data_IF_319396670876
#
_entry.id   IF_319396670876
#
_cell.length_a   1.000
_cell.length_b   1.000
_cell.length_c   1.000
_cell.angle_alpha   90.00
_cell.angle_beta   90.00
_cell.angle_gamma   90.00
#
_symmetry.space_group_name_H-M   'P 1'
#
loop_
_entity.id
_entity.type
_entity.pdbx_description
1 polymer ?
#
# COMPACT_ATOMS: atom_id res chain seq x y z
N UNK A 1 -43.00 -23.69 -73.21
CA UNK A 1 -42.87 -22.77 -74.37
C UNK A 1 -41.59 -21.84 -72.73
N UNK A 2 -40.12 -22.87 -73.18
CA UNK A 2 -39.53 -21.83 -73.18
C UNK A 2 -39.09 -20.57 -72.54
N UNK A 3 -38.66 -19.86 -72.02
CA UNK A 3 -36.88 -19.14 -72.26
C UNK A 3 -36.82 -18.89 -70.82
N UNK A 4 -35.54 -19.40 -70.78
CA UNK A 4 -34.31 -19.21 -69.92
C UNK A 4 -33.87 -17.82 -70.61
N UNK A 5 -33.52 -17.05 -69.92
CA UNK A 5 -32.57 -15.68 -69.63
C UNK A 5 -31.33 -15.76 -68.91
N UNK A 6 -30.25 -16.30 -69.09
CA UNK A 6 -29.03 -16.29 -68.18
C UNK A 6 -28.69 -14.69 -68.46
N UNK A 7 -28.20 -13.52 -67.57
CA UNK A 7 -27.11 -13.11 -67.71
C UNK A 7 -26.24 -12.99 -66.66
N UNK A 8 -25.34 -13.49 -66.89
CA UNK A 8 -24.00 -13.40 -65.50
C UNK A 8 -23.68 -12.02 -66.09
N UNK A 9 -23.07 -10.80 -64.74
CA UNK A 9 -21.74 -10.07 -65.21
C UNK A 9 -22.23 -9.72 -63.34
N UNK A 10 -21.62 -10.78 -62.17
CA UNK A 10 -19.64 -10.49 -62.04
C UNK A 10 -19.24 -8.90 -61.61
N UNK A 11 -20.03 -8.40 -60.55
CA UNK A 11 -18.90 -7.81 -59.22
C UNK A 11 -20.29 -7.73 -57.74
N UNK A 12 -20.03 -9.16 -57.26
CA UNK A 12 -19.61 -8.49 -55.43
C UNK A 12 -18.51 -8.42 -54.76
N UNK A 13 -18.41 -7.62 -54.31
CA UNK A 13 -16.95 -7.10 -53.49
C UNK A 13 -16.77 -9.00 -52.48
N UNK A 14 -15.79 -9.20 -52.51
CA UNK A 14 -15.22 -10.24 -51.61
C UNK A 14 -15.46 -9.87 -50.32
N UNK A 15 -17.11 -10.34 -49.47
CA UNK A 15 -16.87 -10.52 -48.38
C UNK A 15 -15.62 -11.25 -47.22
N UNK A 16 -14.84 -10.36 -46.72
CA UNK A 16 -13.79 -10.27 -45.56
C UNK A 16 -14.28 -11.73 -45.04
N UNK A 17 -13.55 -12.98 -45.62
CA UNK A 17 -13.26 -14.23 -44.91
C UNK A 17 -12.72 -13.85 -43.45
N UNK A 18 -13.27 -14.30 -42.36
CA UNK A 18 -13.39 -14.74 -41.19
C UNK A 18 -12.09 -15.74 -41.02
N UNK A 19 -10.37 -15.25 -41.32
CA UNK A 19 -9.73 -16.32 -40.95
C UNK A 19 -9.64 -16.07 -39.51
N UNK A 20 -9.88 -17.43 -38.33
CA UNK A 20 -8.98 -16.99 -37.29
C UNK A 20 -7.91 -17.73 -37.24
N UNK A 21 -7.13 -16.13 -36.88
CA UNK A 21 -6.14 -16.17 -36.36
C UNK A 21 -6.02 -15.72 -34.97
N UNK A 22 -5.77 -17.02 -33.86
CA UNK A 22 -5.70 -16.89 -32.59
C UNK A 22 -3.88 -16.79 -32.76
N UNK A 23 -3.60 -16.00 -31.31
CA UNK A 23 -2.11 -15.73 -31.47
C UNK A 23 -1.53 -14.17 -31.46
N UNK A 24 -2.39 -12.68 -30.90
CA UNK A 24 -1.91 -11.59 -30.70
C UNK A 24 -2.12 -11.45 -29.79
N UNK A 25 -2.91 -11.55 -28.87
CA UNK A 25 -3.31 -11.42 -27.52
C UNK A 25 -2.26 -11.39 -26.35
N UNK A 26 -1.07 -12.44 -26.26
CA UNK A 26 -0.18 -13.01 -25.97
C UNK A 26 0.62 -11.68 -25.87
N UNK A 27 1.44 -11.53 -26.97
CA UNK A 27 2.65 -10.53 -27.53
C UNK A 27 2.61 -9.13 -26.77
N UNK A 28 1.05 -8.74 -26.86
CA UNK A 28 0.40 -6.93 -26.41
C UNK A 28 0.34 -7.18 -25.12
N UNK A 29 0.43 -8.10 -24.25
CA UNK A 29 -0.04 -8.43 -22.82
C UNK A 29 1.56 -8.70 -22.47
N UNK A 30 2.22 -9.09 -23.07
CA UNK A 30 3.65 -9.29 -22.76
C UNK A 30 4.60 -8.06 -22.57
N UNK A 31 4.05 -7.43 -23.26
CA UNK A 31 5.45 -5.94 -23.52
C UNK A 31 4.44 -4.70 -22.23
N UNK A 32 3.20 -5.01 -22.77
CA UNK A 32 2.61 -4.54 -21.21
C UNK A 32 3.22 -4.49 -19.56
N UNK A 33 3.45 -5.68 -19.49
CA UNK A 33 3.87 -6.03 -18.49
C UNK A 33 5.18 -6.03 -18.15
N UNK A 34 5.76 -6.05 -19.14
CA UNK A 34 7.60 -5.54 -19.10
C UNK A 34 7.68 -3.79 -19.15
N UNK A 35 6.47 -2.97 -19.43
CA UNK A 35 6.44 -1.75 -19.20
C UNK A 35 6.30 -1.34 -17.95
N UNK A 36 5.36 -2.12 -17.11
CA UNK A 36 5.01 -1.93 -15.83
C UNK A 36 6.56 -2.16 -15.00
N UNK A 37 6.89 -3.41 -14.91
CA UNK A 37 8.22 -3.87 -14.71
C UNK A 37 9.05 -2.81 -14.19
N UNK A 38 9.78 -2.29 -15.54
CA UNK A 38 10.75 -1.28 -16.00
C UNK A 38 10.05 0.13 -15.05
N UNK A 39 8.83 0.61 -15.21
CA UNK A 39 8.33 1.86 -14.51
C UNK A 39 8.97 1.28 -12.91
N UNK A 40 8.35 0.54 -12.28
CA UNK A 40 8.26 -0.06 -10.90
C UNK A 40 9.87 -0.34 -10.75
N UNK A 41 10.68 -0.90 -11.24
CA UNK A 41 12.20 -0.29 -11.20
C UNK A 41 12.95 0.53 -11.53
N UNK A 42 12.16 1.64 -12.03
CA UNK A 42 12.35 2.80 -12.04
C UNK A 42 12.20 3.70 -10.62
N UNK A 43 10.83 3.52 -10.32
CA UNK A 43 10.09 4.16 -9.11
C UNK A 43 10.65 3.58 -7.86
N UNK A 44 11.52 2.35 -7.50
CA UNK A 44 11.75 1.83 -6.83
C UNK A 44 13.34 2.28 -6.41
N UNK A 45 14.07 2.83 -7.86
CA UNK A 45 15.43 3.09 -7.64
C UNK A 45 15.27 5.04 -7.24
N UNK A 46 14.43 5.27 -7.78
CA UNK A 46 13.99 6.89 -7.53
C UNK A 46 13.95 6.93 -5.95
N UNK A 47 13.01 6.21 -5.05
CA UNK A 47 12.62 6.35 -3.80
C UNK A 47 13.84 6.08 -3.24
N UNK A 48 14.62 4.71 -3.71
CA UNK A 48 15.78 4.35 -2.41
C UNK A 48 17.05 5.80 -2.70
N UNK A 49 17.20 6.72 -3.77
CA UNK A 49 17.70 7.62 -4.04
C UNK A 49 17.21 8.80 -3.13
N UNK A 50 16.08 9.24 -3.21
CA UNK A 50 15.27 9.76 -2.53
C UNK A 50 15.80 10.07 -1.14
N UNK A 51 15.47 8.31 -0.36
CA UNK A 51 15.69 8.75 1.07
C UNK A 51 16.96 8.75 1.16
N UNK A 52 18.69 8.37 0.11
CA UNK A 52 19.12 9.29 0.57
C UNK A 52 19.45 10.21 0.96
N UNK A 53 19.26 11.10 -0.36
CA UNK A 53 19.43 11.98 -0.71
C UNK A 53 18.53 13.27 0.50
N UNK A 54 17.77 12.92 1.54
CA UNK A 54 16.63 12.88 2.49
C UNK A 54 17.47 12.88 3.39
N UNK A 55 18.06 11.22 3.70
CA UNK A 55 18.83 11.84 4.98
C UNK A 55 20.00 12.54 5.18
N UNK A 56 20.48 12.82 3.87
CA UNK A 56 22.22 14.04 3.75
C UNK A 56 21.19 15.05 4.34
N UNK A 57 20.33 15.65 3.43
CA UNK A 57 19.77 17.21 3.85
C UNK A 57 18.99 17.00 5.47
N UNK A 58 18.75 16.04 5.76
CA UNK A 58 18.14 15.78 7.21
C UNK A 58 19.48 16.02 8.11
N UNK A 59 20.47 15.22 8.07
CA UNK A 59 22.16 15.38 8.55
C UNK A 59 22.51 16.85 8.50
N UNK A 60 22.52 17.30 8.19
CA UNK A 60 22.84 19.11 7.56
C UNK A 60 22.09 20.05 8.18
N UNK A 61 20.78 19.81 7.67
CA UNK A 61 19.71 20.70 9.02
C UNK A 61 19.92 20.11 10.15
N UNK A 62 20.13 19.06 10.63
CA UNK A 62 20.29 18.46 12.15
C UNK A 62 21.64 19.53 12.67
N UNK A 63 22.87 18.99 11.82
CA UNK A 63 23.60 20.21 12.22
C UNK A 63 23.52 21.56 12.31
N UNK A 64 22.31 21.95 11.64
CA UNK A 64 22.56 23.72 11.18
C UNK A 64 21.77 24.12 12.65
N UNK A 65 20.82 23.29 12.71
CA UNK A 65 19.80 23.70 14.08
C UNK A 65 20.72 23.17 15.34
N UNK A 66 21.51 22.32 15.54
CA UNK A 66 22.65 22.09 16.43
C UNK A 66 23.53 22.70 16.92
N UNK A 67 23.67 23.98 15.99
CA UNK A 67 24.67 24.46 15.89
C UNK A 67 24.11 26.13 16.26
N UNK A 68 22.82 26.57 16.46
CA UNK A 68 22.48 27.15 16.36
C UNK A 68 22.53 27.62 18.43
N UNK A 69 22.63 28.44 19.01
CA UNK A 69 22.69 29.32 20.62
C UNK A 69 21.44 28.89 21.13
N UNK A 70 20.31 29.71 20.31
CA UNK A 70 19.20 29.61 20.99
C UNK A 70 18.19 28.21 20.88
N UNK A 71 17.89 27.62 19.57
CA UNK A 71 17.81 26.03 19.55
C UNK A 71 18.13 24.77 20.58
N UNK A 72 19.49 25.37 20.73
CA UNK A 72 19.99 24.62 21.88
C UNK A 72 19.59 25.03 22.92
N UNK A 73 19.81 25.92 23.45
CA UNK A 73 18.96 26.34 24.91
C UNK A 73 17.30 25.75 24.68
N UNK A 74 16.36 26.19 24.23
CA UNK A 74 15.36 25.60 23.67
C UNK A 74 15.43 24.37 24.36
N UNK A 75 16.07 22.97 22.92
CA UNK A 75 16.05 22.01 22.75
C UNK A 75 16.05 21.39 24.32
N UNK A 76 16.91 22.08 25.41
CA UNK A 76 17.24 21.61 26.52
C UNK A 76 16.27 21.98 27.48
N UNK A 77 15.74 23.05 27.06
CA UNK A 77 14.78 23.45 28.58
C UNK A 77 13.75 21.99 28.45
N UNK A 78 13.40 22.07 26.79
CA UNK A 78 12.12 21.27 26.50
C UNK A 78 12.48 19.63 27.09
N UNK A 79 13.98 19.36 26.79
CA UNK A 79 14.25 18.03 27.21
C UNK A 79 13.77 18.04 29.11
N UNK A 80 14.72 18.92 29.60
CA UNK A 80 14.31 18.83 31.54
C UNK A 80 13.11 18.76 31.72
N UNK A 81 12.03 20.07 30.75
CA UNK A 81 10.72 19.54 31.03
C UNK A 81 10.08 18.49 30.59
N UNK A 82 10.33 17.60 29.47
CA UNK A 82 9.89 16.13 29.41
C UNK A 82 10.47 15.41 30.48
N UNK A 83 11.50 15.61 30.66
CA UNK A 83 11.87 14.50 31.85
C UNK A 83 11.44 14.69 32.83
N UNK A 84 10.97 15.78 33.47
CA UNK A 84 10.26 15.88 34.80
C UNK A 84 8.98 15.35 34.63
N UNK A 85 8.29 16.06 32.90
CA UNK A 85 6.84 15.37 32.71
C UNK A 85 6.66 14.07 33.00
N UNK A 86 7.73 12.66 32.24
CA UNK A 86 7.63 11.62 32.58
C UNK A 86 7.93 11.23 33.83
N UNK A 87 9.12 11.51 34.45
CA UNK A 87 9.26 11.27 35.91
C UNK A 87 7.57 11.62 36.62
N UNK A 88 7.41 12.74 37.02
CA UNK A 88 5.85 13.17 37.38
C UNK A 88 4.84 12.03 36.97
N UNK A 89 4.29 11.46 35.49
CA UNK A 89 3.74 10.77 35.26
C UNK A 89 3.89 9.69 35.52
N UNK A 90 5.45 9.00 35.85
CA UNK A 90 6.24 7.64 36.22
C UNK A 90 5.60 7.43 37.84
N UNK A 91 5.24 8.67 38.56
CA UNK A 91 4.63 8.33 39.73
C UNK A 91 3.19 8.45 40.00
N UNK A 92 2.50 9.47 39.24
CA UNK A 92 0.94 8.99 39.26
C UNK A 92 0.67 7.57 38.76
N UNK A 93 1.61 6.88 37.62
CA UNK A 93 1.13 5.51 37.32
C UNK A 93 1.90 4.14 38.07
N UNK A 94 2.16 4.93 39.73
CA UNK A 94 2.73 3.70 40.80
C UNK A 94 1.14 3.88 41.73
N UNK A 95 -0.08 5.04 41.62
CA UNK A 95 -1.00 4.60 41.97
C UNK A 95 -2.10 3.78 41.47
N UNK A 96 -2.45 2.32 42.39
CA UNK A 96 -2.86 1.45 42.22
C UNK A 96 -3.93 1.53 40.95
N UNK A 97 -5.28 2.79 41.05
CA UNK A 97 -5.92 2.43 39.91
C UNK A 97 -5.88 3.37 38.81
N UNK A 98 -4.45 4.52 38.93
CA UNK A 98 -4.03 4.58 37.71
C UNK A 98 -3.02 3.22 37.22
N UNK A 99 -2.53 2.44 37.32
CA UNK A 99 -2.08 1.22 37.11
C UNK A 99 -2.59 0.65 36.49
N UNK A 100 -3.79 -0.28 36.91
CA UNK A 100 -4.81 -1.11 36.63
C UNK A 100 -5.30 -0.01 35.74
N UNK A 101 -5.84 1.03 35.30
CA UNK A 101 -6.39 1.79 34.16
C UNK A 101 -5.31 1.66 33.06
N UNK A 102 -3.61 1.78 33.37
CA UNK A 102 -2.68 1.76 32.10
C UNK A 102 -2.58 0.27 31.52
N UNK A 103 -2.77 -0.74 32.46
CA UNK A 103 -2.71 -2.03 32.20
C UNK A 103 -3.78 -2.23 31.08
N UNK A 104 -4.90 -1.71 31.41
CA UNK A 104 -6.15 -2.10 30.47
C UNK A 104 -6.14 -1.35 29.32
N UNK A 105 -5.70 -0.01 29.38
CA UNK A 105 -5.48 0.82 28.12
C UNK A 105 -4.32 -0.24 27.43
N UNK A 106 -3.51 -0.87 27.74
CA UNK A 106 -2.33 -1.45 26.88
C UNK A 106 -3.02 -2.68 26.09
N UNK A 107 -3.52 -3.18 27.22
CA UNK A 107 -4.51 -5.05 26.46
C UNK A 107 -5.22 -4.29 25.78
N UNK A 108 -5.88 -3.41 25.86
CA UNK A 108 -7.33 -3.22 25.12
C UNK A 108 -6.40 -2.71 23.32
N UNK A 109 -4.45 -2.09 23.44
CA UNK A 109 -4.59 -1.75 22.53
C UNK A 109 -3.80 -2.62 21.74
N UNK A 110 -3.31 -3.92 22.77
CA UNK A 110 -2.81 -5.22 22.38
C UNK A 110 -4.08 -5.79 21.10
N UNK A 111 -5.32 -6.24 21.56
CA UNK A 111 -6.38 -6.55 21.01
C UNK A 111 -7.25 -5.68 20.11
N UNK A 112 -6.82 -4.68 19.76
CA UNK A 112 -7.33 -3.70 18.84
C UNK A 112 -6.27 -4.54 17.66
N UNK A 113 -4.83 -4.13 18.56
CA UNK A 113 -4.08 -4.67 16.70
C UNK A 113 -4.13 -6.42 16.03
N UNK A 114 -4.38 -6.93 17.12
CA UNK A 114 -4.80 -8.27 16.76
C UNK A 114 -5.71 -8.55 15.72
N UNK A 115 -7.31 -8.12 16.68
CA UNK A 115 -8.41 -8.01 15.94
C UNK A 115 -8.44 -7.29 14.48
N UNK A 116 -7.27 -6.35 14.38
CA UNK A 116 -7.23 -5.45 12.94
C UNK A 116 -6.40 -6.42 12.01
N UNK A 117 -5.40 -7.05 12.66
CA UNK A 117 -4.61 -7.93 11.74
C UNK A 117 -5.56 -9.12 11.06
N UNK A 118 -6.23 -9.76 12.02
CA UNK A 118 -7.42 -10.85 12.04
C UNK A 118 -7.93 -10.45 11.05
N UNK A 119 -8.66 -9.51 11.00
CA UNK A 119 -9.57 -8.85 9.99
C UNK A 119 -9.14 -8.44 8.46
N UNK A 120 -7.73 -7.83 8.45
CA UNK A 120 -7.29 -7.50 7.45
C UNK A 120 -7.01 -9.30 6.57
N UNK A 121 -6.53 -10.51 7.35
CA UNK A 121 -6.83 -11.05 6.86
C UNK A 121 -8.04 -12.07 5.97
N UNK A 122 -9.19 -12.22 7.04
CA UNK A 122 -10.66 -12.38 6.85
C UNK A 122 -10.60 -11.85 5.43
N UNK A 123 -10.70 -9.86 5.41
CA UNK A 123 -10.94 -9.60 4.38
C UNK A 123 -10.20 -9.34 3.20
N UNK A 124 -8.89 -9.81 3.20
CA UNK A 124 -8.55 -10.15 1.95
C UNK A 124 -8.49 -11.42 1.37
N UNK A 125 -8.82 -12.26 2.24
CA UNK A 125 -9.46 -13.47 1.62
C UNK A 125 -11.08 -13.99 1.36
N UNK A 126 -11.68 -12.62 1.58
CA UNK A 126 -12.75 -12.78 1.29
C UNK A 126 -12.83 -11.95 -0.12
N UNK A 127 -12.59 -10.59 0.24
CA UNK A 127 -11.63 -10.34 -1.34
C UNK A 127 -11.54 -11.54 -2.48
N UNK A 128 -10.56 -12.27 -2.29
CA UNK A 128 -9.89 -13.33 -3.12
C UNK A 128 -11.18 -14.39 -3.70
N UNK A 129 -12.08 -14.66 -1.97
CA UNK A 129 -13.03 -15.61 -2.84
C UNK A 129 -14.09 -15.06 -3.95
N UNK A 130 -14.74 -14.03 -3.21
CA UNK A 130 -16.24 -13.54 -3.79
C UNK A 130 -15.63 -12.44 -4.61
N UNK A 131 -14.67 -11.63 -4.75
CA UNK A 131 -14.36 -10.86 -5.91
C UNK A 131 -15.25 -9.54 -5.62
N UNK A 132 -15.67 -9.25 -3.77
CA UNK A 132 -16.31 -8.28 -3.70
C UNK A 132 -15.15 -7.53 -2.74
N UNK A 133 -15.53 -5.72 -2.81
CA UNK A 133 -14.54 -5.24 -2.22
C UNK A 133 -15.47 -4.69 -1.27
N UNK A 134 -16.98 -5.18 -1.26
CA UNK A 134 -17.71 -4.13 0.01
C UNK A 134 -18.39 -4.82 0.97
N UNK A 135 -18.20 -4.55 2.34
CA UNK A 135 -19.33 -5.68 3.59
C UNK A 135 -19.94 -4.54 4.20
N UNK A 136 -20.49 -5.04 4.36
CA UNK A 136 -22.19 -4.15 5.37
C UNK A 136 -21.74 -5.12 6.78
N UNK A 137 -22.01 -4.04 7.87
CA UNK A 137 -21.30 -4.26 9.77
C UNK A 137 -22.29 -4.39 9.76
N UNK A 138 -22.12 -4.72 10.86
CA UNK A 138 -23.37 -5.20 12.42
C UNK A 138 -24.64 -3.54 12.24
N UNK A 139 -23.94 -2.82 12.36
CA UNK A 139 -24.51 -1.43 12.66
C UNK A 139 -24.91 -0.71 10.90
N UNK A 140 -25.06 -1.86 10.06
CA UNK A 140 -25.43 -1.70 8.61
C UNK A 140 -24.93 -0.53 7.76
N UNK A 141 -23.71 -0.01 8.34
CA UNK A 141 -22.80 0.84 7.29
C UNK A 141 -22.09 -0.11 6.43
N UNK A 142 -22.68 0.28 5.08
CA UNK A 142 -21.46 -0.56 3.94
C UNK A 142 -20.05 0.00 4.53
N UNK A 143 -18.94 -0.97 4.02
CA UNK A 143 -17.46 -0.56 4.38
C UNK A 143 -16.70 -1.43 3.16
N UNK A 144 -15.36 -0.65 2.54
CA UNK A 144 -14.99 -0.87 1.46
C UNK A 144 -13.48 -1.69 2.20
N UNK A 145 -12.78 -2.73 1.35
CA UNK A 145 -11.94 -3.29 1.50
C UNK A 145 -10.71 -2.82 0.36
N UNK A 146 -10.08 -1.73 1.17
CA UNK A 146 -8.44 -1.31 0.91
C UNK A 146 -7.45 -1.96 1.25
N UNK A 147 -7.21 -2.79 0.01
CA UNK A 147 -5.89 -3.63 0.15
C UNK A 147 -4.43 -2.18 -0.40
N UNK A 148 -3.56 -2.35 0.24
CA UNK A 148 -2.51 -1.37 -0.06
C UNK A 148 -1.33 -2.48 -0.44
N UNK A 149 -0.78 -2.63 -1.70
CA UNK A 149 0.37 -3.79 -2.21
C UNK A 149 1.30 -2.69 -1.50
N UNK A 150 2.49 -3.13 -1.08
CA UNK A 150 3.60 -2.88 -0.62
C UNK A 150 4.67 -3.70 -1.11
N UNK A 151 5.46 -3.55 -1.69
CA UNK A 151 7.25 -4.07 -2.04
C UNK A 151 8.22 -4.08 -1.36
N UNK A 152 8.83 -4.93 -0.73
CA UNK A 152 9.45 -4.56 0.49
C UNK A 152 10.81 -5.40 -0.04
N UNK A 153 11.97 -4.81 0.36
CA UNK A 153 13.35 -5.80 0.47
C UNK A 153 13.42 -6.80 0.72
N UNK A 154 13.24 -8.07 0.02
CA UNK A 154 13.54 -9.60 0.56
C UNK A 154 15.36 -9.62 1.10
N UNK A 155 15.04 -9.36 2.46
CA UNK A 155 15.94 -9.72 3.30
C UNK A 155 16.77 -10.89 3.27
N UNK A 156 18.45 -11.45 3.38
CA UNK A 156 18.56 -12.55 3.00
C UNK A 156 18.32 -13.53 4.43
N UNK A 157 17.45 -13.56 5.28
CA UNK A 157 17.51 -14.13 6.54
C UNK A 157 16.03 -15.57 6.18
N UNK A 158 15.68 -15.79 5.33
CA UNK A 158 14.20 -16.87 5.22
C UNK A 158 15.57 -17.84 4.61
N UNK A 159 15.59 -19.23 5.69
CA UNK A 159 16.36 -20.17 5.33
C UNK A 159 15.00 -21.27 5.08
N UNK A 160 15.65 -21.85 3.63
CA UNK A 160 14.17 -22.51 3.20
C UNK A 160 13.86 -23.86 4.39
#
# INVERSE_FOLDING_TARGET
MSYIVNTMDENTPPQPVITASEDTSGTNNASVLLNMENMIKSYISSIDRQKEELSKYQGMLDDILENDATYKAHTEQAKEAARIKSATKQQILKQPQAAELADKVKNLRVEIKENQATLSDYAGEYQRMSGINEIEGEDGEMREIVLVPKIVKRSAKFPR
#
